data_IF_583880801673
#
_entry.id   IF_583880801673
#
_cell.length_a   1.000
_cell.length_b   1.000
_cell.length_c   1.000
_cell.angle_alpha   90.00
_cell.angle_beta   90.00
_cell.angle_gamma   90.00
#
_symmetry.space_group_name_H-M   'P 1'
#
loop_
_entity.id
_entity.type
_entity.pdbx_description
1 polymer ?
#
# COMPACT_ATOMS: atom_id res chain seq x y z
N UNK A 1 -8.32 -23.53 13.98
CA UNK A 1 -8.53 -21.96 13.61
C UNK A 1 -7.49 -20.99 13.40
N UNK A 2 -6.23 -21.35 14.10
CA UNK A 2 -4.78 -20.36 13.63
C UNK A 2 -4.19 -20.92 12.34
N UNK A 3 -4.54 -21.98 11.60
CA UNK A 3 -4.35 -22.50 10.29
C UNK A 3 -5.08 -21.11 9.08
N UNK A 4 -6.43 -21.27 9.17
CA UNK A 4 -6.99 -20.40 8.93
C UNK A 4 -6.43 -19.00 8.51
N UNK A 5 -6.23 -18.49 9.61
CA UNK A 5 -6.21 -16.99 10.04
C UNK A 5 -4.76 -16.52 9.06
N UNK A 6 -3.58 -17.61 9.46
CA UNK A 6 -2.34 -17.59 8.62
C UNK A 6 -2.69 -17.82 7.05
N UNK A 7 -3.47 -18.30 6.86
CA UNK A 7 -3.70 -18.69 5.38
C UNK A 7 -4.80 -17.53 4.86
N UNK A 8 -5.83 -17.52 5.50
CA UNK A 8 -6.26 -15.35 4.86
C UNK A 8 -5.51 -14.70 4.98
N UNK A 9 -4.67 -14.02 5.75
CA UNK A 9 -3.50 -13.64 5.53
C UNK A 9 -2.21 -13.78 4.44
N UNK A 10 -2.02 -14.61 4.45
CA UNK A 10 -1.54 -15.06 2.66
C UNK A 10 -2.11 -14.97 1.72
N UNK A 11 -3.32 -15.17 1.41
CA UNK A 11 -4.20 -15.44 0.13
C UNK A 11 -4.63 -13.15 0.19
N UNK A 12 -4.99 -12.41 1.46
CA UNK A 12 -5.08 -11.43 0.99
C UNK A 12 -3.78 -11.02 0.84
N UNK A 13 -2.74 -10.70 1.68
CA UNK A 13 -1.68 -10.11 1.11
C UNK A 13 -1.19 -10.32 -0.39
N UNK A 14 -0.88 -11.17 -0.17
CA UNK A 14 -0.88 -11.53 -1.92
C UNK A 14 -1.47 -10.80 -2.85
N UNK A 15 -2.69 -11.01 -2.35
CA UNK A 15 -3.45 -10.55 -3.39
C UNK A 15 -3.54 -9.08 -3.57
N UNK A 16 -3.58 -8.31 -2.85
CA UNK A 16 -3.27 -6.76 -2.59
C UNK A 16 -1.39 -6.19 -2.93
N UNK A 17 -0.86 -7.22 -3.39
CA UNK A 17 0.75 -7.28 -4.55
C UNK A 17 0.46 -7.45 -5.48
N UNK A 18 -0.36 -8.35 -6.31
CA UNK A 18 -0.86 -8.69 -7.62
C UNK A 18 -0.92 -7.45 -8.21
N UNK A 19 -0.20 -6.62 -9.25
CA UNK A 19 0.12 -6.43 -10.63
C UNK A 19 -1.05 -6.02 -11.16
N UNK A 20 -2.03 -6.97 -11.10
CA UNK A 20 -3.42 -7.50 -11.88
C UNK A 20 -4.16 -7.12 -11.10
N UNK A 21 -4.20 -6.07 -10.13
CA UNK A 21 -5.77 -6.08 -8.88
C UNK A 21 -5.83 -4.73 -9.65
N UNK A 22 -7.14 -4.43 -10.52
CA UNK A 22 -7.36 -3.03 -10.83
C UNK A 22 -8.47 -2.43 -9.75
N UNK A 23 -8.84 -3.11 -8.71
CA UNK A 23 -9.83 -2.92 -7.52
C UNK A 23 -9.26 -3.23 -6.41
N UNK A 24 -9.23 -2.26 -5.92
CA UNK A 24 -8.50 -2.54 -4.26
C UNK A 24 -9.52 -2.03 -3.26
N UNK A 25 -10.72 -1.11 -3.38
CA UNK A 25 -11.57 -0.89 -3.07
C UNK A 25 -13.06 -1.94 -3.40
N UNK A 26 -12.79 -2.73 -4.12
CA UNK A 26 -13.48 -3.56 -4.61
C UNK A 26 -13.86 -4.84 -4.54
N UNK A 27 -12.59 -5.72 -3.88
CA UNK A 27 -12.32 -7.03 -3.49
C UNK A 27 -12.85 -7.40 -2.62
N UNK A 28 -13.87 -8.65 -3.72
CA UNK A 28 -14.40 -9.02 -2.38
C UNK A 28 -14.06 -10.32 -1.55
N UNK A 29 -14.96 -10.54 -0.81
CA UNK A 29 -13.98 -11.43 0.20
C UNK A 29 -14.37 -13.34 -0.78
N UNK A 30 -15.48 -12.97 -0.97
CA UNK A 30 -15.71 -14.63 -2.16
C UNK A 30 -14.65 -14.92 -3.04
N UNK A 31 -13.84 -14.04 -3.87
CA UNK A 31 -12.85 -14.17 -4.46
C UNK A 31 -11.44 -14.99 -3.45
N UNK A 32 -11.36 -14.35 -2.80
CA UNK A 32 -10.04 -14.92 -1.71
C UNK A 32 -10.65 -16.21 -1.41
N UNK A 33 -11.95 -16.06 -0.80
CA UNK A 33 -12.03 -18.09 -0.43
C UNK A 33 -12.63 -18.94 -1.26
N UNK A 34 -12.70 -18.51 -2.49
CA UNK A 34 -12.59 -18.90 -3.80
C UNK A 34 -11.46 -19.44 -4.31
N UNK A 35 -10.51 -18.60 -3.98
CA UNK A 35 -8.65 -18.58 -4.37
C UNK A 35 -8.66 -19.81 -3.50
N UNK A 36 -8.49 -19.90 -1.95
CA UNK A 36 -8.05 -20.70 -1.00
C UNK A 36 -8.66 -22.21 -1.57
N UNK A 37 -10.17 -22.15 -1.83
CA UNK A 37 -10.90 -23.80 -1.90
C UNK A 37 -10.02 -23.96 -3.55
N UNK A 38 -9.77 -23.25 -4.32
CA UNK A 38 -9.11 -23.94 -5.53
C UNK A 38 -7.68 -24.49 -5.21
N UNK A 39 -7.26 -23.62 -3.75
CA UNK A 39 -5.37 -24.46 -3.69
C UNK A 39 -5.77 -25.21 -2.69
N UNK A 40 -6.94 -26.01 -2.39
CA UNK A 40 -7.51 -27.18 -1.59
C UNK A 40 -6.57 -27.04 -0.04
N UNK A 41 -7.10 -25.26 0.39
CA UNK A 41 -6.33 -24.63 1.29
C UNK A 41 -7.69 -25.79 2.34
N UNK A 42 -6.74 -26.36 3.72
CA UNK A 42 -7.49 -27.21 4.81
C UNK A 42 -8.17 -26.27 5.68
N UNK A 43 -8.98 -27.28 6.07
CA UNK A 43 -10.26 -26.81 7.28
C UNK A 43 -11.27 -25.13 6.86
N UNK A 44 -11.32 -25.57 5.29
CA UNK A 44 -12.35 -24.64 4.82
C UNK A 44 -13.65 -25.58 5.15
N UNK A 45 -15.07 -24.62 5.58
CA UNK A 45 -16.09 -25.01 5.77
C UNK A 45 -16.93 -25.34 4.56
N UNK A 46 -17.19 -26.15 4.06
CA UNK A 46 -17.99 -26.00 2.67
C UNK A 46 -18.85 -25.22 2.44
N UNK A 47 -19.16 -24.89 0.94
CA UNK A 47 -19.54 -23.43 0.04
C UNK A 47 -20.69 -22.93 0.50
N UNK A 48 -21.87 -23.96 0.89
CA UNK A 48 -23.43 -24.07 2.04
C UNK A 48 -23.44 -23.93 3.28
N UNK A 49 -22.45 -23.57 3.62
CA UNK A 49 -22.51 -23.83 5.65
C UNK A 49 -22.49 -22.65 5.90
N UNK A 50 -23.56 -22.59 7.15
CA UNK A 50 -23.75 -21.20 8.15
C UNK A 50 -22.17 -21.04 8.51
N UNK A 51 -20.81 -21.62 9.06
CA UNK A 51 -19.57 -21.37 8.90
C UNK A 51 -19.21 -20.25 7.89
N UNK A 52 -19.37 -20.30 6.60
CA UNK A 52 -19.36 -19.85 5.57
C UNK A 52 -19.11 -18.36 5.70
N UNK A 53 -20.21 -17.87 6.77
CA UNK A 53 -20.49 -16.24 6.87
C UNK A 53 -19.45 -15.62 7.99
N UNK A 54 -19.27 -16.57 8.82
CA UNK A 54 -17.83 -16.48 9.44
C UNK A 54 -16.76 -15.95 8.93
N UNK A 55 -16.19 -17.16 7.84
CA UNK A 55 -15.24 -16.85 7.03
C UNK A 55 -15.20 -15.87 6.67
N UNK A 56 -16.42 -14.89 5.95
CA UNK A 56 -16.62 -14.29 5.26
C UNK A 56 -16.44 -12.89 6.04
N UNK A 57 -16.77 -12.76 7.01
CA UNK A 57 -16.36 -11.40 8.59
C UNK A 57 -14.38 -11.85 8.65
N UNK A 58 -14.18 -12.60 8.94
CA UNK A 58 -12.63 -13.01 8.64
C UNK A 58 -12.09 -12.17 7.52
N UNK A 59 -12.20 -13.14 6.51
CA UNK A 59 -11.60 -12.36 5.46
C UNK A 59 -11.40 -10.80 5.20
N UNK A 60 -13.28 -10.14 5.51
CA UNK A 60 -13.33 -9.00 5.49
C UNK A 60 -12.36 -7.99 6.61
N UNK A 61 -12.17 -8.63 7.66
CA UNK A 61 -11.16 -8.29 8.55
C UNK A 61 -10.12 -8.13 8.28
N UNK A 62 -9.48 -9.21 7.67
CA UNK A 62 -8.21 -9.19 7.69
C UNK A 62 -7.52 -8.43 6.14
N UNK A 63 -8.87 -8.37 5.11
CA UNK A 63 -8.50 -7.44 4.11
C UNK A 63 -8.27 -6.45 4.69
N UNK A 64 -9.58 -5.22 5.46
CA UNK A 64 -9.10 -4.10 6.05
C UNK A 64 -8.06 -3.88 6.66
N UNK A 65 -7.38 -4.77 7.68
CA UNK A 65 -6.21 -4.72 8.13
C UNK A 65 -5.03 -5.17 7.35
N UNK A 66 -4.95 -5.57 6.42
CA UNK A 66 -3.89 -5.27 5.59
C UNK A 66 -3.85 -4.44 4.64
N UNK A 67 -4.98 -3.90 4.11
CA UNK A 67 -5.15 -2.91 3.28
C UNK A 67 -4.50 -1.22 4.19
N UNK A 68 -5.20 -1.18 5.35
CA UNK A 68 -4.51 -0.16 6.01
C UNK A 68 -2.61 -0.59 6.32
N UNK A 69 -2.24 -1.49 6.74
CA UNK A 69 -0.76 -1.87 6.65
C UNK A 69 0.17 -1.65 5.50
N UNK A 70 -0.40 -2.07 4.26
CA UNK A 70 0.07 -2.00 3.10
C UNK A 70 0.10 0.22 2.77
N UNK A 71 -0.79 0.65 2.73
CA UNK A 71 -0.71 1.72 3.08
C UNK A 71 -0.43 2.98 4.02
N UNK A 72 -0.34 2.04 5.32
CA UNK A 72 0.88 2.73 6.10
C UNK A 72 2.55 2.54 5.99
N UNK A 73 3.07 1.29 5.87
CA UNK A 73 4.07 0.96 5.06
C UNK A 73 4.80 1.89 4.34
N UNK A 74 3.65 1.97 2.80
CA UNK A 74 4.07 2.96 2.35
C UNK A 74 4.05 4.69 2.60
N UNK A 75 3.15 4.99 2.78
CA UNK A 75 3.28 6.21 3.62
C UNK A 75 4.57 6.49 4.63
N UNK A 76 4.69 5.68 5.37
CA UNK A 76 5.53 5.83 6.16
C UNK A 76 7.35 6.24 5.26
N UNK A 77 7.81 5.24 4.47
CA UNK A 77 8.53 5.92 3.17
C UNK A 77 8.49 7.75 2.76
N UNK A 78 7.56 8.17 3.00
CA UNK A 78 7.36 9.56 2.61
C UNK A 78 7.78 10.53 3.60
N UNK A 79 7.76 9.68 5.12
CA UNK A 79 8.46 10.27 6.09
C UNK A 79 9.84 10.54 6.60
N UNK A 80 10.78 10.64 6.03
CA UNK A 80 12.12 11.02 6.41
C UNK A 80 13.16 10.99 5.11
N UNK A 81 13.97 9.41 5.01
CA UNK A 81 14.57 9.27 4.24
C UNK A 81 14.04 8.48 3.14
N UNK A 82 14.59 9.70 1.89
CA UNK A 82 14.15 8.54 0.79
C UNK A 82 14.07 7.30 0.17
N UNK A 83 13.09 6.44 0.06
CA UNK A 83 14.04 4.95 -0.08
C UNK A 83 13.19 4.49 -1.62
N UNK A 84 13.91 4.07 -2.50
CA UNK A 84 13.56 4.08 -3.70
C UNK A 84 12.70 2.80 -4.02
N UNK A 85 11.87 3.05 -4.85
CA UNK A 85 10.60 1.88 -5.17
C UNK A 85 11.28 0.19 -5.17
N UNK A 86 12.71 -0.28 -5.16
CA UNK A 86 12.90 -1.27 -5.62
C UNK A 86 12.96 -1.88 -4.02
N UNK A 87 13.29 -0.95 -3.07
CA UNK A 87 14.03 -1.20 -1.78
C UNK A 87 12.58 -1.07 -0.97
N UNK A 88 11.69 -0.25 -1.46
CA UNK A 88 10.39 -0.21 -0.89
C UNK A 88 9.45 -1.66 -1.26
N UNK A 89 9.41 -2.16 -2.37
CA UNK A 89 8.68 -3.43 -2.70
C UNK A 89 9.29 -4.18 -2.08
N UNK A 90 10.50 -4.66 -2.19
CA UNK A 90 10.87 -5.33 -1.26
C UNK A 90 10.70 -5.63 0.24
N UNK A 91 10.92 -4.29 0.57
CA UNK A 91 10.30 -4.74 2.03
C UNK A 91 8.57 -5.13 2.01
N UNK A 92 7.97 -4.93 1.00
CA UNK A 92 6.36 -5.81 0.96
C UNK A 92 6.00 -6.64 0.60
N UNK A 93 6.89 -7.58 -0.04
CA UNK A 93 7.36 -8.47 -0.25
C UNK A 93 7.51 -9.39 0.84
N UNK A 94 8.40 -8.98 1.43
CA UNK A 94 9.66 -10.15 2.35
C UNK A 94 8.35 -11.23 3.31
N UNK A 95 7.12 -11.05 3.32
CA UNK A 95 6.28 -11.76 4.45
C UNK A 95 5.77 -12.55 3.48
N UNK A 96 5.65 -12.48 1.73
CA UNK A 96 4.57 -12.67 1.36
C UNK A 96 5.71 -14.09 0.38
N UNK A 97 5.81 -15.40 1.01
CA UNK A 97 6.29 -16.47 0.18
C UNK A 97 6.18 -16.07 -1.33
N UNK A 98 6.73 -16.79 -1.91
CA UNK A 98 6.98 -16.73 -3.71
C UNK A 98 6.41 -15.75 -4.35
N UNK A 99 5.99 -14.35 -3.90
CA UNK A 99 5.48 -13.30 -4.59
C UNK A 99 6.41 -11.99 -4.61
N UNK A 100 7.01 -12.29 -5.98
CA UNK A 100 8.14 -11.47 -6.49
C UNK A 100 8.05 -10.00 -6.91
N UNK A 101 9.32 -9.55 -6.70
CA UNK A 101 8.65 -7.73 -7.16
C UNK A 101 9.25 -7.81 -8.77
N UNK A 102 8.08 -7.59 -9.20
CA UNK A 102 8.25 -7.43 -10.47
C UNK A 102 7.79 -5.83 -11.10
N UNK A 103 7.86 -5.54 -12.33
CA UNK A 103 7.95 -4.31 -12.94
C UNK A 103 6.30 -3.98 -12.83
N UNK A 104 5.62 -4.32 -13.07
CA UNK A 104 4.36 -4.52 -12.65
C UNK A 104 3.60 -4.11 -11.40
N UNK A 105 4.20 -4.77 -10.32
CA UNK A 105 4.40 -4.54 -9.01
C UNK A 105 4.56 -2.76 -8.52
N UNK A 106 6.43 -2.73 -9.23
CA UNK A 106 6.62 -1.00 -9.68
C UNK A 106 5.72 0.16 -9.39
N UNK A 107 5.25 -0.37 -10.61
CA UNK A 107 3.79 0.70 -11.19
C UNK A 107 3.23 0.60 -10.08
N UNK A 108 2.18 -0.51 -9.78
CA UNK A 108 1.09 -0.10 -8.71
C UNK A 108 2.06 0.33 -7.31
N UNK A 109 2.91 0.34 -7.06
CA UNK A 109 3.53 0.84 -5.92
C UNK A 109 3.37 2.59 -5.97
N UNK A 110 4.13 2.68 -7.16
CA UNK A 110 4.46 3.99 -7.18
C UNK A 110 3.17 4.67 -7.29
N UNK A 111 2.38 4.18 -7.74
CA UNK A 111 0.87 4.61 -7.78
C UNK A 111 0.30 4.99 -6.48
N UNK A 112 0.00 4.15 -5.55
CA UNK A 112 -0.01 3.56 -4.15
C UNK A 112 0.39 5.15 -3.77
N UNK A 113 1.55 4.92 -4.18
CA UNK A 113 2.68 5.94 -3.10
C UNK A 113 2.46 7.85 -3.54
N UNK A 114 1.96 7.53 -5.13
CA UNK A 114 1.46 9.28 -5.60
C UNK A 114 0.30 9.41 -4.66
N UNK A 115 -0.39 8.56 -4.20
CA UNK A 115 -2.26 8.93 -3.74
C UNK A 115 -1.42 8.75 -2.02
N UNK A 116 -0.42 8.54 -1.64
CA UNK A 116 0.11 8.73 -0.09
C UNK A 116 0.24 10.22 -0.14
N UNK A 117 1.03 10.68 -0.57
CA UNK A 117 1.84 12.28 -0.84
C UNK A 117 0.11 12.82 -1.07
N UNK A 118 -0.66 12.64 -1.59
CA UNK A 118 -1.57 13.55 -2.35
C UNK A 118 -2.49 13.77 -0.71
N UNK A 119 -2.25 13.10 0.12
CA UNK A 119 -3.18 13.15 1.38
C UNK A 119 -4.55 12.91 2.00
N UNK A 120 -4.57 11.94 1.09
CA UNK A 120 -6.53 11.34 0.76
C UNK A 120 -6.88 10.92 2.17
N UNK A 121 -8.22 11.60 2.84
CA UNK A 121 -8.62 10.65 3.80
C UNK A 121 -8.86 8.84 3.52
N UNK A 122 -8.74 8.34 4.67
CA UNK A 122 -8.66 7.10 5.11
C UNK A 122 -9.87 6.47 4.26
N UNK A 123 -10.93 7.51 4.64
CA UNK A 123 -12.26 6.44 3.77
C UNK A 123 -12.52 6.70 1.77
N UNK A 124 -11.47 8.01 1.35
CA UNK A 124 -11.43 8.44 0.63
C UNK A 124 -10.31 7.58 -0.78
N UNK A 125 -9.40 7.05 0.01
CA UNK A 125 -7.87 7.01 -0.13
C UNK A 125 -8.30 6.00 -1.85
N UNK A 126 -8.08 4.35 -0.96
CA UNK A 126 -8.52 3.24 -1.84
C UNK A 126 -9.43 3.75 -3.12
N UNK A 127 -10.76 4.44 -2.94
CA UNK A 127 -11.69 4.28 -3.75
C UNK A 127 -11.19 5.63 -4.88
N UNK A 128 -10.64 6.11 -4.63
CA UNK A 128 -9.63 7.42 -5.51
C UNK A 128 -8.61 6.85 -6.57
N UNK A 129 -7.47 5.30 -5.88
CA UNK A 129 -7.04 5.29 -6.51
C UNK A 129 -7.88 4.14 -7.82
N UNK A 130 -8.72 3.48 -7.11
CA UNK A 130 -9.87 2.55 -7.79
C UNK A 130 -10.33 3.58 -8.62
N UNK A 131 -10.83 4.28 -8.79
CA UNK A 131 -11.28 5.80 -9.93
C UNK A 131 -9.85 5.82 -10.95
N UNK A 132 -9.01 5.85 -10.62
CA UNK A 132 -7.80 6.46 -11.66
C UNK A 132 -7.43 5.09 -12.86
N UNK A 133 -7.59 4.13 -11.62
CA UNK A 133 -7.17 2.63 -12.49
C UNK A 133 -8.58 3.04 -13.60
N UNK A 134 -9.98 2.64 -12.83
CA UNK A 134 -10.98 2.53 -13.96
C UNK A 134 -10.70 3.41 -14.78
N UNK A 135 -10.78 4.75 -15.13
CA UNK A 135 -10.64 5.97 -15.99
C UNK A 135 -9.64 5.66 -17.24
N UNK A 136 -8.25 4.85 -16.98
CA UNK A 136 -7.47 4.48 -17.56
C UNK A 136 -7.57 3.06 -18.16
N UNK A 137 -8.24 2.28 -17.23
CA UNK A 137 -9.04 0.88 -18.30
C UNK A 137 -9.92 1.06 -18.89
N UNK A 138 -10.35 2.41 -18.86
CA UNK A 138 -11.70 2.45 -19.88
C UNK A 138 -10.97 2.88 -21.65
N UNK A 139 -9.52 3.74 -21.43
CA UNK A 139 -9.00 4.13 -22.12
C UNK A 139 -8.66 2.95 -23.58
N UNK A 140 -7.94 1.94 -22.41
CA UNK A 140 -7.01 0.62 -23.02
C UNK A 140 -6.12 0.21 -22.39
N UNK A 141 -5.38 -0.78 -22.49
CA UNK A 141 -4.80 -1.60 -22.00
C UNK A 141 -3.11 -1.16 -21.60
N UNK A 142 -2.75 -0.28 -23.06
CA UNK A 142 -1.66 0.14 -23.35
C UNK A 142 -2.02 1.58 -22.86
N UNK A 143 -2.93 2.49 -22.81
CA UNK A 143 -3.08 3.82 -21.94
C UNK A 143 -2.84 3.85 -20.58
N UNK A 144 -3.13 2.75 -19.92
CA UNK A 144 -3.48 1.79 -18.58
C UNK A 144 -1.61 2.00 -18.41
N UNK A 145 -1.08 1.02 -18.92
CA UNK A 145 0.61 0.86 -19.04
C UNK A 145 1.25 2.27 -19.07
N UNK A 146 0.89 2.88 -20.04
CA UNK A 146 1.70 4.30 -20.54
C UNK A 146 1.51 5.05 -19.18
N UNK A 147 0.25 5.77 -18.82
CA UNK A 147 -0.17 5.91 -17.59
C UNK A 147 0.55 6.16 -16.07
N UNK A 148 0.45 4.40 -16.24
CA UNK A 148 1.37 4.01 -14.66
C UNK A 148 3.08 4.39 -14.85
N UNK A 149 3.47 4.26 -16.04
CA UNK A 149 5.00 4.11 -16.29
C UNK A 149 5.28 5.66 -15.83
N UNK A 150 4.30 6.68 -16.54
CA UNK A 150 4.76 7.98 -15.99
C UNK A 150 4.86 8.48 -14.41
N UNK A 151 3.76 7.91 -13.91
CA UNK A 151 3.57 7.74 -12.41
C UNK A 151 4.95 7.14 -11.78
N UNK A 152 5.21 6.14 -12.34
CA UNK A 152 6.90 5.31 -12.26
C UNK A 152 7.76 6.39 -12.03
N UNK A 153 7.92 7.00 -13.41
CA UNK A 153 9.19 8.16 -14.05
C UNK A 153 8.98 9.24 -12.93
N UNK A 154 8.42 9.51 -12.63
CA UNK A 154 8.11 10.62 -11.22
C UNK A 154 8.43 10.56 -10.30
N UNK A 155 7.95 9.06 -9.89
CA UNK A 155 8.38 8.03 -8.72
C UNK A 155 9.72 8.13 -8.42
N UNK A 156 10.43 7.79 -9.56
CA UNK A 156 12.22 7.57 -9.53
C UNK A 156 12.50 8.95 -9.76
N UNK A 157 12.42 9.97 -10.28
CA UNK A 157 12.98 11.32 -10.14
C UNK A 157 13.05 12.05 -8.68
N UNK A 158 11.80 10.85 -8.36
CA UNK A 158 11.66 12.01 -6.72
C UNK A 158 12.38 11.28 -5.64
N UNK A 159 12.39 10.00 -5.81
CA UNK A 159 12.89 8.82 -4.77
C UNK A 159 14.14 8.09 -4.81
N UNK A 160 14.73 7.89 -6.31
CA UNK A 160 15.96 7.47 -6.36
C UNK A 160 15.59 6.34 -7.57
N UNK A 161 16.52 5.98 -8.34
CA UNK A 161 16.52 5.13 -9.45
C UNK A 161 16.63 3.69 -8.67
N UNK A 162 15.91 2.75 -9.13
CA UNK A 162 16.03 1.31 -8.51
C UNK A 162 17.01 -0.05 -9.05
N UNK A 163 17.22 1.32 -10.48
CA UNK A 163 18.79 0.29 -10.90
C UNK A 163 20.13 0.43 -9.94
N UNK A 164 19.93 1.46 -8.76
CA UNK A 164 21.38 1.57 -8.25
C UNK A 164 20.95 0.58 -7.05
N UNK A 165 19.68 -0.21 -6.75
CA UNK A 165 19.23 -0.86 -5.55
C UNK A 165 20.05 -2.22 -5.53
N UNK A 166 19.96 -3.13 -4.61
CA UNK A 166 20.41 -4.10 -4.88
C UNK A 166 19.37 -5.32 -5.03
N UNK A 167 17.66 -4.81 -5.27
CA UNK A 167 16.79 -5.49 -5.18
C UNK A 167 16.20 -5.14 -6.93
N UNK A 168 16.46 -6.92 -7.76
CA UNK A 168 16.20 -6.61 -8.99
C UNK A 168 14.74 -7.18 -8.54
N UNK A 169 14.53 -7.07 -10.40
CA UNK A 169 12.91 -7.58 -10.67
C UNK A 169 13.23 -9.23 -10.80
N UNK A 170 12.02 -9.74 -10.35
CA UNK A 170 12.15 -10.98 -10.49
C UNK A 170 11.59 -11.07 -12.10
N UNK A 171 10.66 -12.55 -12.70
CA UNK A 171 9.91 -12.88 -13.44
C UNK A 171 8.44 -13.06 -12.38
N UNK A 172 7.48 -12.48 -13.11
CA UNK A 172 5.94 -12.51 -13.01
C UNK A 172 5.62 -14.26 -12.51
N UNK A 173 4.44 -14.77 -12.22
CA UNK A 173 4.13 -15.95 -11.67
C UNK A 173 4.89 -17.05 -13.10
N UNK A 174 5.09 -17.42 -12.70
CA UNK A 174 5.97 -18.83 -13.58
C UNK A 174 5.48 -20.15 -13.12
N UNK A 175 5.94 -21.28 -14.08
CA UNK A 175 5.48 -22.75 -13.85
C UNK A 175 5.99 -22.79 -12.55
N UNK A 176 7.41 -22.24 -11.90
CA UNK A 176 8.18 -22.90 -10.75
C UNK A 176 7.12 -21.87 -9.22
N UNK A 177 6.14 -21.15 -9.31
CA UNK A 177 5.64 -20.81 -8.50
C UNK A 177 4.48 -21.50 -7.80
N UNK A 178 4.16 -21.65 -6.52
CA UNK A 178 2.82 -22.80 -6.20
C UNK A 178 1.55 -22.83 -6.69
N UNK A 179 1.32 -23.51 -7.02
CA UNK A 179 -0.01 -23.58 -7.49
C UNK A 179 -1.38 -22.13 -6.97
N UNK A 180 -0.94 -22.35 -5.64
CA UNK A 180 -2.38 -21.07 -4.72
C UNK A 180 -1.70 -19.95 -5.19
N UNK A 181 -0.53 -19.60 -6.18
CA UNK A 181 -0.34 -18.17 -6.25
C UNK A 181 -0.87 -17.73 -7.95
N UNK A 182 -1.10 -19.45 -8.46
CA UNK A 182 -1.56 -18.92 -9.98
C UNK A 182 -3.12 -18.99 -9.50
N UNK A 183 -3.69 -19.32 -8.85
CA UNK A 183 -5.33 -19.55 -8.39
C UNK A 183 -5.32 -18.00 -8.18
N UNK A 184 -4.69 -17.07 -7.02
CA UNK A 184 -4.83 -16.38 -6.99
C UNK A 184 -4.83 -15.11 -8.34
N UNK A 185 -3.78 -15.30 -8.87
CA UNK A 185 -3.21 -14.31 -10.27
C UNK A 185 -4.23 -14.44 -11.39
N UNK A 186 -5.20 -15.46 -11.34
CA UNK A 186 -6.50 -15.87 -12.52
C UNK A 186 -7.49 -15.22 -12.01
N UNK A 187 -8.16 -15.44 -10.57
CA UNK A 187 -8.91 -14.37 -10.43
C UNK A 187 -8.75 -12.80 -9.90
N UNK A 188 -7.60 -12.63 -10.05
CA UNK A 188 -7.59 -10.71 -9.93
C UNK A 188 -8.40 -10.10 -11.10
N UNK A 189 -7.78 -10.70 -12.03
CA UNK A 189 -8.56 -9.69 -12.87
C UNK A 189 -10.14 -9.69 -13.17
N UNK A 190 -10.52 -10.89 -12.55
CA UNK A 190 -12.23 -11.33 -12.36
C UNK A 190 -13.02 -9.97 -10.92
N UNK A 191 -11.98 -9.93 -10.18
CA UNK A 191 -12.37 -8.66 -8.82
C UNK A 191 -13.19 -7.78 -9.90
N UNK A 192 -14.70 -7.44 -9.70
CA UNK A 192 -15.28 -6.27 -10.46
C UNK A 192 -15.03 -5.46 -9.28
N UNK A 193 -15.54 -3.96 -9.63
CA UNK A 193 -15.69 -2.67 -8.86
C UNK A 193 -17.33 -3.23 -8.09
N UNK A 194 -17.38 -3.54 -6.69
CA UNK A 194 -18.34 -3.40 -6.18
C UNK A 194 -18.87 -1.94 -6.47
N UNK A 195 -19.73 -1.71 -7.09
CA UNK A 195 -20.33 -0.62 -6.81
C UNK A 195 -21.04 -0.57 -5.18
N UNK A 196 -20.45 -0.34 -4.16
CA UNK A 196 -21.26 0.17 -2.96
C UNK A 196 -22.63 0.54 -3.47
N UNK A 197 -23.86 -0.38 -3.37
CA UNK A 197 -25.24 0.51 -3.43
C UNK A 197 -25.07 1.19 -2.37
N UNK A 198 -25.34 2.80 -2.91
CA UNK A 198 -25.44 3.93 -1.97
C UNK A 198 -26.16 3.42 -0.70
N UNK A 199 -26.15 3.21 0.36
CA UNK A 199 -26.58 2.79 1.32
C UNK A 199 -27.72 3.67 1.73
N UNK A 200 -28.72 3.59 1.41
CA UNK A 200 -29.71 4.09 2.22
C UNK A 200 -29.54 5.05 3.37
N UNK A 201 -28.87 6.21 4.10
CA UNK A 201 -28.43 7.19 4.68
C UNK A 201 -29.37 6.71 5.64
N UNK A 202 -28.90 5.98 7.06
CA UNK A 202 -29.09 5.21 8.40
C UNK A 202 -29.19 6.83 8.91
N UNK A 203 -30.80 7.39 8.67
CA UNK A 203 -31.00 8.09 9.61
C UNK A 203 -31.16 8.00 10.96
N UNK A 204 -30.10 9.09 11.61
CA UNK A 204 -30.20 9.15 13.31
C UNK A 204 -31.17 9.09 13.57
N UNK A 205 -32.01 8.72 14.46
CA UNK A 205 -32.80 9.03 15.35
C UNK A 205 -33.11 10.35 15.58
N UNK A 206 -34.17 10.93 15.28
CA UNK A 206 -34.16 12.22 15.50
C UNK A 206 -34.05 12.16 17.23
N UNK A 207 -33.34 13.68 17.70
CA UNK A 207 -32.97 13.78 19.18
C UNK A 207 -34.83 14.07 19.57
N UNK A 208 -35.45 13.71 20.59
CA UNK A 208 -36.60 13.59 21.22
C UNK A 208 -36.45 14.98 21.55
N UNK A 209 -37.21 16.19 21.21
CA UNK A 209 -37.40 17.39 20.95
C UNK A 209 -38.41 17.74 22.33
N UNK A 210 -37.83 18.13 23.55
CA UNK A 210 -38.32 18.35 24.86
C UNK A 210 -37.82 20.22 24.86
N UNK A 211 -38.85 20.80 24.41
CA UNK A 211 -39.11 22.13 23.92
C UNK A 211 -39.99 22.47 25.54
N UNK A 212 -39.49 22.87 26.61
CA UNK A 212 -40.71 23.64 27.09
C UNK A 212 -39.54 24.18 28.54
N UNK A 213 -38.77 25.14 28.54
CA UNK A 213 -38.54 25.99 29.43
C UNK A 213 -38.03 27.47 28.70
N UNK A 214 -38.77 28.29 28.17
CA UNK A 214 -38.73 29.77 28.05
C UNK A 214 -37.96 30.20 29.95
N UNK A 215 -37.61 31.04 30.27
CA UNK A 215 -37.18 32.18 31.16
C UNK A 215 -35.59 32.41 31.14
N UNK A 216 -35.20 33.56 30.40
CA UNK A 216 -34.71 35.38 31.18
C UNK A 216 -32.94 34.65 31.51
N UNK A 217 -31.97 35.76 31.19
CA UNK A 217 -32.46 36.90 31.12
C UNK A 217 -30.54 37.40 30.99
N UNK A 218 -30.21 38.52 30.61
CA UNK A 218 -29.88 39.47 30.81
C UNK A 218 -27.87 39.48 30.23
N UNK A 219 -28.04 40.00 28.82
CA UNK A 219 -26.49 41.16 29.46
C UNK A 219 -24.74 40.48 29.75
N UNK A 220 -23.90 40.72 28.50
CA UNK A 220 -22.75 41.38 29.23
C UNK A 220 -21.23 41.47 27.99
N UNK A 221 -21.50 42.21 27.44
CA UNK A 221 -20.29 42.55 27.13
C UNK A 221 -19.21 42.44 27.61
N UNK A 222 -17.83 42.59 27.26
CA UNK A 222 -16.84 42.83 27.23
C UNK A 222 -15.40 42.06 27.01
N UNK A 223 -15.17 42.62 26.10
CA UNK A 223 -13.35 43.08 25.51
C UNK A 223 -12.64 42.82 26.46
N UNK A 224 -11.47 41.93 25.84
CA UNK A 224 -10.00 42.55 26.35
C UNK A 224 -8.86 41.70 25.14
N UNK A 225 -8.51 42.17 24.42
CA UNK A 225 -7.24 42.17 23.64
C UNK A 225 -6.22 41.97 24.82
N UNK A 226 -5.18 41.23 24.64
CA UNK A 226 -3.53 41.77 24.93
C UNK A 226 -2.69 41.14 24.49
N UNK A 227 -1.48 41.99 23.84
CA UNK A 227 -0.42 41.84 23.66
C UNK A 227 0.83 40.71 24.73
N UNK A 228 1.56 40.03 24.45
CA UNK A 228 3.13 40.51 24.72
C UNK A 228 4.14 39.33 24.13
N UNK A 229 4.61 39.21 23.48
CA UNK A 229 6.23 40.01 23.44
C UNK A 229 7.23 39.10 24.32
N UNK A 230 8.01 38.76 23.97
CA UNK A 230 9.59 38.95 24.12
C UNK A 230 10.30 37.28 24.79
N UNK A 231 11.26 36.86 24.43
CA UNK A 231 12.68 37.38 24.02
C UNK A 231 13.34 36.20 23.50
N UNK A 232 14.62 36.65 22.88
CA UNK A 232 15.74 36.52 22.07
C UNK A 232 17.23 35.86 23.10
N UNK A 233 17.89 35.07 22.67
CA UNK A 233 19.42 34.83 23.34
C UNK A 233 19.62 33.13 23.27
N UNK A 234 20.38 32.63 22.79
CA UNK A 234 22.01 33.24 22.45
C UNK A 234 22.56 32.50 21.69
N UNK A 235 23.54 32.24 21.01
CA UNK A 235 25.02 32.36 20.85
C UNK A 235 25.91 30.46 21.37
N UNK A 236 26.90 30.10 20.16
CA UNK A 236 27.89 30.12 20.11
C UNK A 236 28.35 29.45 19.33
N UNK A 237 28.83 29.64 18.05
CA UNK A 237 30.31 29.05 18.16
C UNK A 237 30.31 27.81 16.95
N UNK A 238 31.28 28.26 15.89
CA UNK A 238 33.02 28.57 15.97
C UNK A 238 33.37 27.47 15.74
N UNK A 239 34.19 26.64 14.81
CA UNK A 239 35.37 26.47 14.26
C UNK A 239 35.92 25.37 13.39
N UNK A 240 36.38 25.96 12.65
CA UNK A 240 37.06 25.60 11.54
C UNK A 240 38.50 24.15 11.96
N UNK A 241 38.69 23.42 11.20
CA UNK A 241 39.75 22.58 11.02
C UNK A 241 39.32 21.78 9.81
N UNK A 242 39.92 21.40 8.83
CA UNK A 242 41.45 21.18 8.63
C UNK A 242 41.53 19.06 8.27
N UNK A 243 41.90 18.68 6.90
CA UNK A 243 42.08 17.64 7.13
C UNK A 243 42.20 16.89 5.70
N UNK A 244 42.84 16.98 4.65
CA UNK A 244 43.51 16.37 3.71
C UNK A 244 44.58 15.59 3.98
N UNK A 245 44.02 14.34 3.78
CA UNK A 245 45.08 13.16 3.69
C UNK A 245 45.09 12.41 2.08
N UNK A 246 46.15 12.43 1.34
CA UNK A 246 46.55 11.94 0.36
C UNK A 246 47.47 10.43 0.97
N UNK A 247 47.22 9.92 0.17
CA UNK A 247 47.66 8.31 0.68
C UNK A 247 47.62 7.45 -0.71
N UNK A 248 49.01 7.36 -1.13
CA UNK A 248 49.28 6.96 -2.65
C UNK A 248 48.97 4.96 -2.33
N UNK A 249 49.38 5.09 -4.39
CA UNK A 249 49.83 3.72 -4.48
C UNK A 249 49.68 2.55 -4.14
N UNK A 250 49.35 1.69 -4.41
CA UNK A 250 49.79 0.48 -4.97
C UNK A 250 48.95 -0.25 -5.73
N UNK A 251 48.90 -0.84 -7.14
CA UNK A 251 49.74 -1.69 -7.18
C UNK A 251 49.93 -3.09 -7.11
N UNK A 252 49.43 -3.59 -8.40
CA UNK A 252 48.76 -5.28 -8.57
C UNK A 252 48.79 -5.94 -9.69
N UNK A 253 49.37 -5.69 -10.93
CA UNK A 253 49.09 -6.66 -11.92
C UNK A 253 49.63 -8.36 -11.47
N UNK A 254 48.70 -9.21 -11.24
CA UNK A 254 48.49 -10.91 -11.66
C UNK A 254 48.65 -11.06 -12.70
N UNK A 255 49.54 -11.52 -13.58
CA UNK A 255 49.07 -12.80 -14.53
C UNK A 255 49.06 -13.94 -14.67
N UNK A 256 48.33 -14.81 -15.06
CA UNK A 256 48.29 -16.00 -15.66
C UNK A 256 47.36 -16.84 -14.68
N UNK A 257 47.02 -17.79 -15.50
CA UNK A 257 47.34 -18.56 -16.69
C UNK A 257 45.82 -20.38 -16.97
N UNK A 258 46.41 -20.41 -18.14
CA UNK A 258 46.16 -21.61 -18.57
C UNK A 258 45.53 -22.58 -17.85
N UNK A 259 43.96 -22.84 -18.79
CA UNK A 259 44.64 -24.16 -19.65
C UNK A 259 44.18 -25.77 -19.15
N UNK A 260 43.41 -26.66 -19.36
CA UNK A 260 42.93 -27.75 -18.93
C UNK A 260 41.55 -28.30 -19.42
N UNK A 261 41.56 -29.17 -20.40
CA UNK A 261 40.73 -30.15 -20.80
C UNK A 261 39.32 -29.55 -21.47
#
# INVERSE_FOLDING_TARGET
>A
MEVIAKNIRKFVWALLLLPNVHWYAGINENTIIEAMRNSNTPDLPPSDSTECEGLIKDVAREYSVQHSTLKKKIADTLIGKKVDIATLTASLVVHSEHVNATMGLYLCVALIRLHCSQGHSTAAFWPKIDEQLAELCNEGSEELVFALQIVYEDDIKTHGDPAKSEFKTGAAVSSANPKWLHNIHSLAPLIQRFSRRQGTKRRRPAEFDLENTEEQDSNRDQDAEKDSDGTEGADNGGTENGGAVSGDENGGTVSGGESGN
#
